data_IF_751739079340
#
_entry.id   IF_751739079340
#
_cell.length_a   1.000
_cell.length_b   1.000
_cell.length_c   1.000
_cell.angle_alpha   90.00
_cell.angle_beta   90.00
_cell.angle_gamma   90.00
#
_symmetry.space_group_name_H-M   'P 1'
#
loop_
_entity.id
_entity.type
_entity.pdbx_description
1 polymer ?
#
# COMPACT_ATOMS: atom_id res chain seq x y z
N UNK A 1 -9.25 -0.28 -27.99
CA UNK A 1 -7.73 -0.57 -27.88
C UNK A 1 -7.19 -1.08 -26.43
N UNK A 2 -8.00 -0.63 -25.43
CA UNK A 2 -7.40 -0.97 -24.13
C UNK A 2 -7.66 -2.35 -23.88
N UNK A 3 -9.11 -3.24 -24.46
CA UNK A 3 -8.96 -4.43 -24.57
C UNK A 3 -7.66 -5.45 -25.34
N UNK A 4 -7.48 -4.38 -26.42
CA UNK A 4 -6.12 -5.11 -26.78
C UNK A 4 -4.66 -5.47 -26.01
N UNK A 5 -4.67 -4.40 -25.19
CA UNK A 5 -3.89 -4.73 -24.18
C UNK A 5 -3.85 -5.38 -23.33
N UNK A 6 -4.98 -5.73 -22.28
CA UNK A 6 -5.86 -6.44 -21.60
C UNK A 6 -5.53 -7.97 -22.26
N UNK A 7 -5.70 -8.51 -24.03
CA UNK A 7 -5.64 -9.29 -24.39
C UNK A 7 -4.04 -9.75 -24.29
N UNK A 8 -3.30 -8.82 -24.42
CA UNK A 8 -2.46 -8.36 -24.37
C UNK A 8 -1.39 -9.45 -22.93
N UNK A 9 -1.74 -8.96 -21.96
CA UNK A 9 -0.99 -9.46 -20.35
C UNK A 9 -2.04 -10.80 -20.19
N UNK A 10 -2.93 -10.94 -20.63
CA UNK A 10 -3.59 -12.54 -20.86
C UNK A 10 -2.41 -13.54 -21.45
N UNK A 11 -2.35 -13.29 -22.35
CA UNK A 11 -1.53 -13.89 -23.31
C UNK A 11 0.59 -13.67 -22.74
N UNK A 12 0.13 -12.81 -22.05
CA UNK A 12 1.70 -13.18 -21.02
C UNK A 12 2.95 -11.81 -22.41
N UNK A 13 2.41 -10.90 -23.14
CA UNK A 13 3.15 -10.89 -24.44
C UNK A 13 3.10 -8.93 -23.75
N UNK A 14 4.20 -8.80 -22.16
CA UNK A 14 4.00 -8.04 -21.60
C UNK A 14 4.68 -6.84 -22.26
N UNK A 15 5.70 -7.05 -22.92
CA UNK A 15 6.54 -6.09 -24.28
C UNK A 15 5.24 -5.15 -25.27
N UNK A 16 4.55 -6.42 -25.30
CA UNK A 16 3.47 -5.82 -26.61
C UNK A 16 2.53 -5.06 -26.32
N UNK A 17 2.00 -5.51 -24.26
CA UNK A 17 0.96 -4.37 -24.08
C UNK A 17 1.76 -3.20 -23.56
N UNK A 18 2.92 -3.28 -23.42
CA UNK A 18 3.54 -1.80 -22.86
C UNK A 18 3.44 -1.02 -23.87
N UNK A 19 4.02 -1.09 -25.21
CA UNK A 19 3.98 -0.62 -26.52
C UNK A 19 2.34 -0.24 -26.76
N UNK A 20 1.73 -1.46 -27.24
CA UNK A 20 0.22 -0.77 -26.83
C UNK A 20 -0.50 0.28 -26.10
N UNK A 21 0.13 -0.01 -24.80
CA UNK A 21 -0.53 0.93 -23.58
C UNK A 21 0.51 2.21 -24.18
N UNK A 22 1.42 2.61 -24.32
CA UNK A 22 2.31 3.90 -24.67
C UNK A 22 1.66 4.37 -25.54
N UNK A 23 1.28 4.37 -26.65
CA UNK A 23 0.69 4.59 -27.88
C UNK A 23 -1.00 4.93 -27.37
N UNK A 24 -1.69 4.34 -26.63
CA UNK A 24 -3.12 4.69 -26.08
C UNK A 24 -2.53 5.83 -25.23
N UNK A 25 -1.83 5.93 -24.76
CA UNK A 25 -1.28 6.99 -23.62
C UNK A 25 -1.12 8.13 -24.41
N UNK A 26 0.17 8.18 -25.03
CA UNK A 26 0.22 9.21 -26.31
C UNK A 26 -0.77 9.86 -27.06
N UNK A 27 -2.07 9.60 -27.35
CA UNK A 27 -3.26 9.58 -27.60
C UNK A 27 -4.06 9.86 -27.01
N UNK A 28 -4.27 9.47 -25.78
CA UNK A 28 -5.23 9.48 -24.66
C UNK A 28 -4.90 9.85 -23.46
N UNK A 29 -4.08 11.27 -23.28
CA UNK A 29 -3.14 11.21 -21.60
C UNK A 29 -4.28 10.90 -20.60
N UNK A 30 -5.35 9.77 -20.53
CA UNK A 30 -6.27 10.09 -19.26
C UNK A 30 -5.62 9.19 -18.07
N UNK A 31 -5.88 9.56 -16.90
CA UNK A 31 -5.30 8.99 -15.70
C UNK A 31 -5.38 7.38 -15.74
N UNK A 32 -6.96 6.75 -16.14
CA UNK A 32 -6.80 5.24 -15.96
C UNK A 32 -5.90 4.64 -17.08
N UNK A 33 -5.52 5.09 -18.26
CA UNK A 33 -4.66 4.77 -19.07
C UNK A 33 -3.09 4.73 -18.59
N UNK A 34 -3.03 5.12 -17.72
CA UNK A 34 -1.75 5.89 -17.11
C UNK A 34 -1.49 4.60 -16.10
N UNK A 35 -3.18 4.72 -15.76
CA UNK A 35 -3.05 3.27 -14.26
C UNK A 35 -2.88 1.70 -15.21
N UNK A 36 -3.53 1.28 -16.02
CA UNK A 36 -3.10 0.49 -17.29
C UNK A 36 -1.53 0.75 -17.56
N UNK A 37 -0.88 1.30 -18.27
CA UNK A 37 0.60 1.67 -18.27
C UNK A 37 1.41 1.05 -17.22
N UNK A 38 0.90 1.91 -15.70
CA UNK A 38 1.52 1.15 -14.61
C UNK A 38 1.99 -0.47 -14.70
N UNK A 39 0.47 -0.81 -14.49
CA UNK A 39 0.13 -2.39 -14.68
C UNK A 39 1.18 -2.56 -15.66
N UNK A 40 1.02 -2.66 -16.62
CA UNK A 40 1.98 -3.01 -17.50
C UNK A 40 3.42 -2.93 -17.57
N UNK A 41 4.41 -2.39 -17.00
CA UNK A 41 5.32 -2.00 -16.83
C UNK A 41 5.88 -2.74 -15.27
N UNK A 42 4.80 -2.84 -14.91
CA UNK A 42 4.83 -3.85 -13.39
C UNK A 42 5.23 -5.01 -13.76
N UNK A 43 4.40 -6.15 -14.86
CA UNK A 43 4.37 -6.97 -15.66
C UNK A 43 5.53 -7.38 -16.48
N UNK A 44 6.08 -6.19 -16.76
CA UNK A 44 6.89 -6.66 -17.42
C UNK A 44 8.54 -6.29 -16.81
N UNK A 45 8.39 -6.03 -15.23
CA UNK A 45 9.53 -6.20 -14.78
C UNK A 45 10.28 -4.75 -14.76
N UNK A 46 9.53 -3.85 -14.86
CA UNK A 46 9.98 -2.49 -14.94
C UNK A 46 9.36 -1.50 -13.55
N UNK A 47 9.51 -1.71 -12.18
CA UNK A 47 9.04 -0.74 -11.56
C UNK A 47 9.63 0.59 -11.47
N UNK A 48 10.62 0.85 -11.89
CA UNK A 48 11.11 2.18 -11.78
C UNK A 48 10.35 3.02 -12.84
N UNK A 49 10.21 2.78 -14.20
CA UNK A 49 9.20 3.25 -14.96
C UNK A 49 8.13 3.63 -14.46
N UNK A 50 7.07 2.37 -13.98
CA UNK A 50 5.82 2.58 -12.84
C UNK A 50 6.00 3.32 -11.64
N UNK A 51 6.92 3.46 -11.09
CA UNK A 51 6.90 4.92 -10.13
C UNK A 51 7.42 6.17 -10.75
N UNK A 52 7.71 6.39 -11.60
CA UNK A 52 8.19 7.67 -12.30
C UNK A 52 6.98 8.14 -12.80
N UNK A 53 5.62 7.63 -13.92
CA UNK A 53 4.88 7.96 -14.28
C UNK A 53 3.58 8.05 -13.61
N UNK A 54 3.53 7.16 -11.84
CA UNK A 54 2.48 7.11 -10.93
C UNK A 54 2.99 8.52 -9.94
N UNK A 55 4.32 8.79 -9.98
CA UNK A 55 4.39 9.94 -8.41
C UNK A 55 3.66 11.14 -8.88
N UNK A 56 2.98 11.95 -7.62
CA UNK A 56 2.18 12.31 -7.54
C UNK A 56 0.99 12.43 -8.08
N UNK A 57 0.71 11.13 -8.62
CA UNK A 57 -0.86 10.83 -8.60
C UNK A 57 -1.74 10.67 -7.60
N UNK A 58 -3.13 11.31 -7.48
CA UNK A 58 -4.02 11.06 -6.01
C UNK A 58 -4.48 9.94 -6.12
N UNK A 59 -5.06 8.91 -7.62
CA UNK A 59 -5.95 8.24 -7.39
C UNK A 59 -5.57 6.78 -6.19
N UNK A 60 -6.48 6.52 -5.82
CA UNK A 60 -6.50 5.26 -4.99
C UNK A 60 -5.58 4.29 -5.15
N UNK A 61 -6.01 3.16 -6.59
CA UNK A 61 -5.49 2.98 -7.05
C UNK A 61 -4.27 3.07 -8.03
N UNK A 62 -3.89 3.94 -8.07
CA UNK A 62 -2.31 4.35 -8.66
C UNK A 62 -1.21 4.43 -7.61
N UNK A 63 -1.91 5.40 -5.98
CA UNK A 63 -1.60 4.89 -4.60
C UNK A 63 -0.85 3.67 -4.49
N UNK A 64 -1.90 2.88 -4.82
CA UNK A 64 -1.75 1.30 -4.23
C UNK A 64 -0.20 0.27 -5.48
N UNK A 65 -0.56 1.20 -6.49
CA UNK A 65 0.41 0.32 -7.73
C UNK A 65 1.91 1.32 -7.23
N UNK A 66 1.87 2.49 -7.02
CA UNK A 66 3.08 3.05 -6.28
C UNK A 66 4.09 2.14 -5.16
N UNK A 67 3.29 2.32 -4.12
CA UNK A 67 3.54 1.90 -3.03
C UNK A 67 4.08 0.45 -3.59
N UNK A 68 3.46 -0.30 -4.52
CA UNK A 68 3.98 -2.18 -4.99
C UNK A 68 5.12 -1.82 -5.51
N UNK A 69 5.29 -0.75 -6.86
CA UNK A 69 6.80 -0.37 -7.42
C UNK A 69 7.94 -0.25 -6.43
N UNK A 70 7.69 0.89 -5.51
CA UNK A 70 8.30 0.98 -3.93
C UNK A 70 8.82 0.12 -3.48
N UNK A 71 8.26 -0.92 -3.18
CA UNK A 71 8.45 -1.88 -2.40
C UNK A 71 9.47 -3.07 -3.19
N UNK A 72 8.92 -3.19 -4.96
CA UNK A 72 9.72 -3.78 -5.83
C UNK A 72 11.44 -3.42 -5.93
N UNK A 73 10.92 -2.23 -5.46
CA UNK A 73 12.66 -1.44 -5.58
C UNK A 73 13.05 -1.29 -4.26
N UNK A 74 13.02 -1.76 -3.03
CA UNK A 74 13.38 -1.62 -1.94
C UNK A 74 13.30 -0.44 -1.14
N UNK A 75 12.18 0.62 -1.77
CA UNK A 75 12.31 2.22 -1.51
C UNK A 75 10.80 1.93 -0.27
N UNK A 76 11.29 1.27 0.62
CA UNK A 76 10.33 0.75 1.87
C UNK A 76 9.10 2.34 2.53
N UNK A 77 10.64 3.20 2.61
CA UNK A 77 9.77 4.27 3.15
C UNK A 77 8.79 4.77 2.78
N UNK A 78 9.06 5.39 1.13
CA UNK A 78 8.03 5.67 0.12
C UNK A 78 6.79 4.89 0.08
N UNK A 79 6.91 4.21 0.20
CA UNK A 79 5.96 3.52 -0.12
C UNK A 79 5.07 3.03 1.33
N UNK A 80 5.68 3.39 2.64
CA UNK A 80 4.87 3.61 3.71
C UNK A 80 4.16 4.71 3.62
N UNK A 81 5.10 6.00 3.52
CA UNK A 81 4.75 7.13 3.07
C UNK A 81 3.44 7.36 2.17
N UNK A 82 3.35 6.65 1.15
CA UNK A 82 2.36 6.43 0.31
C UNK A 82 1.20 5.72 0.79
N UNK A 83 0.92 4.76 1.25
CA UNK A 83 -0.18 4.06 2.15
C UNK A 83 -0.68 4.88 3.65
N UNK A 84 0.11 5.43 4.48
CA UNK A 84 -0.37 5.86 5.75
C UNK A 84 0.33 7.20 5.23
N UNK A 85 -0.38 8.22 4.95
CA UNK A 85 0.14 9.66 5.03
C UNK A 85 0.09 10.25 6.42
N UNK A 86 1.37 10.35 7.22
CA UNK A 86 0.74 10.42 8.38
C UNK A 86 0.37 12.03 8.82
N UNK A 87 -0.13 12.94 7.66
CA UNK A 87 -1.29 13.80 7.38
C UNK A 87 -2.45 13.33 7.94
N UNK A 88 -3.19 12.72 7.47
CA UNK A 88 -4.50 12.35 7.48
C UNK A 88 -4.90 10.81 8.36
N UNK A 89 -5.19 10.42 9.48
CA UNK A 89 -5.33 9.12 9.61
C UNK A 89 -7.30 8.84 9.07
N UNK A 90 -7.77 9.62 8.34
CA UNK A 90 -8.87 8.97 7.99
C UNK A 90 -8.99 8.70 6.38
N UNK A 91 -7.67 8.63 5.65
CA UNK A 91 -7.61 8.26 4.36
C UNK A 91 -7.51 6.71 4.24
N UNK A 92 -8.75 6.24 3.97
CA UNK A 92 -8.75 4.78 4.02
C UNK A 92 -7.98 4.24 2.99
N UNK A 93 -7.38 3.15 3.05
CA UNK A 93 -5.76 2.81 2.72
C UNK A 93 -6.43 2.15 1.45
N UNK A 94 -5.83 2.51 0.33
CA UNK A 94 -6.27 2.35 -1.05
C UNK A 94 -6.16 0.67 -1.03
N UNK A 95 -7.51 0.14 -1.62
CA UNK A 95 -7.65 -0.94 -1.40
C UNK A 95 -8.00 -1.69 -0.49
N UNK A 96 -8.18 -1.46 0.51
CA UNK A 96 -8.81 -2.06 1.80
C UNK A 96 -7.83 -3.04 1.90
N UNK A 97 -8.66 -4.25 2.14
CA UNK A 97 -7.32 -5.47 3.24
C UNK A 97 -6.34 -5.47 2.46
N UNK A 98 -5.90 -5.32 1.02
CA UNK A 98 -4.94 -5.30 0.55
C UNK A 98 -3.98 -4.49 0.77
N UNK A 99 -4.00 -3.31 0.66
CA UNK A 99 -3.67 -2.30 1.13
C UNK A 99 -2.63 -2.63 2.39
N UNK A 100 -3.47 -3.05 3.54
CA UNK A 100 -2.89 -3.40 4.89
C UNK A 100 -2.24 -4.79 5.04
N UNK A 101 -2.32 -5.60 4.03
CA UNK A 101 -1.57 -6.91 3.78
C UNK A 101 0.06 -6.19 3.28
N UNK A 102 -0.04 -5.68 1.83
CA UNK A 102 1.00 -4.86 1.73
C UNK A 102 1.79 -4.30 2.53
N UNK A 103 0.79 -3.32 3.54
CA UNK A 103 2.11 -2.69 4.74
C UNK A 103 2.73 -3.58 5.56
N UNK A 104 1.34 -5.10 6.03
CA UNK A 104 2.56 -5.96 7.17
C UNK A 104 3.96 -6.16 6.12
N UNK A 105 3.64 -6.50 5.08
CA UNK A 105 4.98 -7.32 4.30
C UNK A 105 6.06 -6.12 4.26
N UNK A 106 5.92 -4.70 4.62
CA UNK A 106 6.33 -3.44 4.24
C UNK A 106 7.36 -3.58 5.48
N UNK A 107 6.25 -3.42 6.74
CA UNK A 107 6.59 -3.33 7.98
C UNK A 107 8.11 -4.73 8.37
N UNK A 108 7.63 -5.78 8.06
CA UNK A 108 8.03 -7.21 8.41
C UNK A 108 9.52 -6.97 7.59
N UNK A 109 9.58 -6.44 6.04
CA UNK A 109 10.51 -6.24 5.47
C UNK A 109 11.62 -5.02 6.51
N UNK A 110 11.69 -4.04 6.42
CA UNK A 110 11.97 -2.87 7.36
C UNK A 110 12.76 -3.87 8.40
N UNK A 111 11.80 -4.49 9.30
CA UNK A 111 12.22 -4.90 10.49
C UNK A 111 13.85 -6.17 10.29
N UNK A 112 13.63 -6.50 9.28
CA UNK A 112 14.54 -7.62 8.93
C UNK A 112 15.86 -6.83 7.80
N UNK A 113 15.85 -5.68 7.55
CA UNK A 113 17.09 -4.89 6.94
C UNK A 113 17.52 -4.09 8.03
N UNK A 114 16.49 -3.67 9.68
CA UNK A 114 16.88 -2.94 10.59
C UNK A 114 17.87 -4.02 11.63
N UNK A 115 18.00 -5.48 11.64
CA UNK A 115 18.93 -5.86 12.18
C UNK A 115 20.45 -5.52 12.43
N UNK A 116 20.88 -4.97 11.41
CA UNK A 116 21.99 -4.31 11.97
C UNK A 116 22.51 -2.89 12.52
N UNK A 117 21.16 -2.35 13.15
CA UNK A 117 20.60 -0.65 13.59
C UNK A 117 20.28 -0.51 14.78
N UNK A 118 19.61 -2.18 14.99
CA UNK A 118 18.64 -2.01 16.11
C UNK A 118 19.29 -2.11 18.09
N UNK A 119 20.09 -1.36 18.46
CA UNK A 119 20.02 -0.82 19.64
C UNK A 119 19.09 0.11 20.11
N UNK A 120 18.29 0.81 19.37
CA UNK A 120 18.04 1.94 19.85
C UNK A 120 16.37 2.29 18.60
N UNK A 121 15.37 1.17 18.58
CA UNK A 121 14.55 0.82 18.04
C UNK A 121 13.44 -0.13 18.96
N UNK A 122 14.16 -0.56 20.54
CA UNK A 122 12.82 -1.37 20.91
C UNK A 122 11.76 -0.19 21.78
N UNK A 123 12.24 1.07 21.04
CA UNK A 123 10.59 1.77 21.68
C UNK A 123 9.38 1.73 20.18
N UNK A 124 9.45 0.69 19.18
CA UNK A 124 8.47 0.64 18.33
C UNK A 124 7.69 -0.29 18.33
N UNK A 125 7.86 -1.32 19.51
CA UNK A 125 6.41 -2.26 19.51
C UNK A 125 5.54 -1.67 20.72
N UNK A 126 5.65 -0.49 20.72
CA UNK A 126 4.38 0.56 21.53
C UNK A 126 3.79 0.61 20.81
N UNK A 127 3.74 1.10 19.43
CA UNK A 127 3.04 1.47 18.70
C UNK A 127 2.20 1.09 17.85
N UNK A 128 2.53 -0.91 17.78
CA UNK A 128 1.17 -1.48 17.23
C UNK A 128 0.39 -1.62 17.92
N UNK A 129 0.62 -1.34 19.13
CA UNK A 129 -0.34 -1.65 20.49
C UNK A 129 -1.29 0.10 20.38
N UNK A 130 -0.98 0.74 20.11
CA UNK A 130 -1.63 2.06 20.08
C UNK A 130 -2.81 1.79 18.72
N UNK A 131 -2.25 1.49 17.45
CA UNK A 131 -3.39 1.39 16.16
C UNK A 131 -4.35 0.18 16.66
N UNK A 132 -4.28 -0.59 17.45
CA UNK A 132 -5.19 -1.83 17.61
C UNK A 132 -5.86 -1.79 18.81
N UNK A 133 -5.78 -0.94 19.94
CA UNK A 133 -6.55 -0.82 20.99
C UNK A 133 -7.17 0.30 21.84
N UNK A 134 -6.94 1.57 20.63
CA UNK A 134 -8.09 2.52 20.98
C UNK A 134 -8.81 2.64 20.35
N UNK A 135 -10.39 2.05 21.00
CA UNK A 135 -11.88 2.61 20.97
C UNK A 135 -11.45 4.28 20.37
N UNK A 136 -12.55 4.58 19.87
CA UNK A 136 -12.25 5.78 19.52
C UNK A 136 -13.23 6.32 21.01
N UNK A 137 -12.41 7.33 21.36
CA UNK A 137 -12.77 8.09 22.95
C UNK A 137 -13.59 9.52 22.15
N UNK A 138 -15.03 9.15 22.53
CA UNK A 138 -16.03 9.58 21.68
C UNK A 138 -17.50 9.30 22.58
N UNK A 139 -17.38 8.40 23.78
CA UNK A 139 -18.65 8.82 25.00
C UNK A 139 -17.81 8.20 26.38
N UNK A 140 -17.59 8.59 27.02
CA UNK A 140 -17.19 8.01 28.65
C UNK A 140 -18.18 7.32 29.23
N UNK A 141 -19.08 6.04 28.80
CA UNK A 141 -19.73 5.74 30.48
C UNK A 141 -19.96 4.24 30.20
N UNK A 142 -19.67 3.85 31.11
CA UNK A 142 -20.48 2.47 31.69
C UNK A 142 -19.54 1.20 30.55
N UNK A 143 -18.47 0.57 31.96
CA UNK A 143 -18.10 -1.33 31.62
C UNK A 143 -17.62 -0.86 32.63
N UNK A 144 -17.97 -0.33 34.14
CA UNK A 144 -17.43 -1.15 35.03
C UNK A 144 -17.69 -2.21 35.91
N UNK A 145 -16.32 -2.93 35.55
CA UNK A 145 -15.82 -4.21 36.11
C UNK A 145 -17.00 -4.79 37.44
N UNK A 146 -17.60 -5.78 37.15
CA UNK A 146 -18.31 -6.57 38.37
C UNK A 146 -17.10 -7.60 38.57
N UNK A 147 -16.69 -7.88 39.57
CA UNK A 147 -16.01 -9.09 39.93
C UNK A 147 -16.50 -10.19 39.94
N UNK A 148 -16.80 -11.14 39.45
CA UNK A 148 -17.09 -12.44 39.80
C UNK A 148 -16.18 -12.91 41.56
N UNK A 149 -17.33 -13.18 42.23
CA UNK A 149 -16.55 -13.76 43.21
C UNK A 149 -17.89 -14.87 43.87
N UNK A 150 -17.85 -15.83 43.26
CA UNK A 150 -18.07 -17.45 44.22
C UNK A 150 -17.42 -17.34 45.43
N UNK A 151 -18.78 -17.77 46.41
CA UNK A 151 -18.11 -18.21 47.79
C UNK A 151 -18.93 -17.72 48.77
N UNK A 152 -20.33 -18.91 49.46
CA UNK A 152 -20.60 -19.31 50.74
C UNK A 152 -21.43 -18.30 51.24
N UNK A 153 -22.90 -18.36 51.75
CA UNK A 153 -23.48 -19.56 52.71
C UNK A 153 -24.56 -19.94 51.79
#
# INVERSE_FOLDING_TARGET
MVDRVHSSLRLFMNRNAVFLCERLCAQFPAETNVQLLATCYLHNNQPYAAYHILKGKKLPESRYLFAISCFRMNLLREAEETLCPVNEPNVEVPSGATGHYLLGLIYRSVIHGRTELCSVCFDLLDMVHCIYLTPPVGTLAEWQLQPSNSHKL
#
